data_IF_672555760592
#
_entry.id   IF_672555760592
#
_cell.length_a   1.000
_cell.length_b   1.000
_cell.length_c   1.000
_cell.angle_alpha   90.00
_cell.angle_beta   90.00
_cell.angle_gamma   90.00
#
_symmetry.space_group_name_H-M   'P 1'
#
loop_
_entity.id
_entity.type
_entity.pdbx_description
1 polymer ?
#
# COMPACT_ATOMS: atom_id res chain seq x y z
N UNK A 1 -37.59 1.94 -42.30
CA UNK A 1 -35.77 1.96 -41.57
C UNK A 1 -36.00 2.58 -40.56
N UNK A 2 -35.52 1.96 -39.57
CA UNK A 2 -34.93 3.04 -38.13
C UNK A 2 -33.32 3.29 -38.40
N UNK A 3 -32.99 4.51 -38.36
CA UNK A 3 -31.53 4.94 -38.11
C UNK A 3 -31.51 4.46 -36.45
N UNK A 4 -30.30 3.60 -36.31
CA UNK A 4 -29.90 3.43 -34.99
C UNK A 4 -28.17 4.49 -34.65
N UNK A 5 -28.53 5.56 -33.69
CA UNK A 5 -27.49 6.57 -33.47
C UNK A 5 -26.66 5.95 -32.37
N UNK A 6 -25.52 4.91 -33.00
CA UNK A 6 -24.09 4.92 -32.01
C UNK A 6 -23.98 6.20 -31.34
N UNK A 7 -23.97 7.09 -30.43
CA UNK A 7 -23.27 7.82 -29.62
C UNK A 7 -21.85 7.11 -28.98
N UNK A 8 -21.26 7.12 -29.80
CA UNK A 8 -19.31 6.77 -29.35
C UNK A 8 -19.65 7.79 -27.82
N UNK A 9 -19.76 7.59 -26.72
CA UNK A 9 -19.29 8.28 -25.60
C UNK A 9 -17.66 8.84 -25.41
N UNK A 10 -17.35 9.72 -25.19
CA UNK A 10 -15.53 9.84 -25.05
C UNK A 10 -15.35 9.21 -23.56
N UNK A 11 -14.16 8.09 -24.15
CA UNK A 11 -13.52 7.57 -23.13
C UNK A 11 -12.59 8.89 -22.29
N UNK A 12 -12.74 9.29 -21.45
CA UNK A 12 -11.87 10.34 -20.75
C UNK A 12 -10.58 9.44 -20.09
N UNK A 13 -9.76 8.86 -20.97
CA UNK A 13 -8.22 8.10 -20.06
C UNK A 13 -7.65 9.56 -19.62
N UNK A 14 -7.95 9.71 -18.09
CA UNK A 14 -6.93 10.36 -17.51
C UNK A 14 -5.65 10.24 -17.55
N UNK A 15 -4.63 10.87 -17.90
CA UNK A 15 -3.26 10.69 -18.20
C UNK A 15 -2.75 10.54 -16.77
N UNK A 16 -2.11 9.64 -16.08
CA UNK A 16 -1.45 9.59 -14.54
C UNK A 16 -0.18 9.97 -14.85
N UNK A 17 -0.47 11.25 -13.84
CA UNK A 17 1.14 12.02 -13.35
C UNK A 17 2.72 11.57 -13.48
N UNK A 18 3.55 12.06 -14.13
CA UNK A 18 4.81 11.37 -14.13
C UNK A 18 5.34 11.61 -12.49
N UNK A 19 4.72 12.01 -12.17
CA UNK A 19 4.73 12.64 -10.35
C UNK A 19 4.58 11.20 -9.60
N UNK A 20 3.08 10.94 -9.79
CA UNK A 20 2.44 10.25 -9.47
C UNK A 20 3.62 8.36 -9.69
N UNK A 21 3.97 8.23 -10.58
CA UNK A 21 4.79 7.12 -11.36
C UNK A 21 5.78 6.90 -10.15
N UNK A 22 6.67 8.39 -10.22
CA UNK A 22 8.17 8.34 -9.90
C UNK A 22 7.63 7.87 -7.77
N UNK A 23 6.44 8.04 -7.29
CA UNK A 23 5.88 7.63 -6.15
C UNK A 23 5.44 6.58 -6.10
N UNK A 24 4.99 5.91 -6.73
CA UNK A 24 4.85 4.46 -6.97
C UNK A 24 5.47 3.86 -6.88
N UNK A 25 7.03 3.79 -7.75
CA UNK A 25 7.95 3.32 -8.24
C UNK A 25 8.98 3.17 -6.65
N UNK A 26 9.07 4.64 -5.94
CA UNK A 26 9.72 5.09 -4.80
C UNK A 26 8.82 3.67 -3.45
N UNK A 27 7.30 3.80 -3.51
CA UNK A 27 7.03 2.87 -2.43
C UNK A 27 6.74 1.67 -2.76
N UNK A 28 6.91 1.22 -4.02
CA UNK A 28 7.29 -0.41 -4.18
C UNK A 28 8.83 -0.80 -4.08
N UNK A 29 9.96 0.66 -4.05
CA UNK A 29 11.32 -0.57 -3.68
C UNK A 29 11.36 -0.26 -2.13
N UNK A 30 10.78 0.70 -1.45
CA UNK A 30 10.55 1.09 -0.04
C UNK A 30 10.05 -0.43 0.38
N UNK A 31 8.83 -0.78 -0.27
CA UNK A 31 7.66 -1.70 0.23
C UNK A 31 8.85 -3.49 0.51
N UNK A 32 9.70 -3.49 -0.79
CA UNK A 32 9.79 -4.56 -0.59
C UNK A 32 11.39 -4.47 -0.06
N UNK A 33 11.74 -3.47 0.60
CA UNK A 33 13.11 -3.18 1.31
C UNK A 33 12.52 -4.09 2.91
N UNK A 34 11.13 -3.52 2.93
CA UNK A 34 10.50 -3.08 4.38
C UNK A 34 9.68 -4.20 4.90
N UNK A 35 9.17 -4.80 3.68
CA UNK A 35 7.26 -5.03 4.34
C UNK A 35 7.39 -6.62 3.54
N UNK A 36 8.06 -6.45 2.25
CA UNK A 36 7.82 -8.24 2.05
C UNK A 36 8.56 -9.30 2.96
N UNK A 37 9.17 -9.20 3.68
CA UNK A 37 9.72 -10.23 4.72
C UNK A 37 8.17 -10.53 5.63
N UNK A 38 7.22 -10.19 5.77
CA UNK A 38 5.97 -10.79 6.21
C UNK A 38 4.63 -10.76 5.46
N UNK A 39 4.62 -9.27 3.67
CA UNK A 39 3.46 -9.52 3.67
C UNK A 39 3.91 -9.26 1.75
N UNK A 40 4.68 -10.51 1.75
CA UNK A 40 4.93 -10.56 0.60
C UNK A 40 3.71 -10.64 -0.52
N UNK A 41 3.60 -10.28 -1.52
CA UNK A 41 2.72 -10.11 -2.91
C UNK A 41 1.04 -10.07 -2.46
N UNK A 42 1.45 -8.56 -1.22
CA UNK A 42 0.23 -8.76 -0.56
C UNK A 42 -0.44 -9.58 0.85
N UNK A 43 0.20 -10.22 0.82
CA UNK A 43 -0.16 -11.26 1.64
C UNK A 43 0.15 -11.44 3.46
N UNK A 44 0.13 -11.98 4.05
CA UNK A 44 0.88 -12.21 5.68
C UNK A 44 0.89 -13.52 6.21
N UNK A 45 2.38 -13.95 6.10
CA UNK A 45 2.77 -15.09 6.64
C UNK A 45 2.30 -15.45 8.26
N UNK A 46 2.56 -14.00 8.91
CA UNK A 46 1.89 -14.36 10.13
C UNK A 46 0.96 -14.51 11.02
N UNK A 47 -0.07 -13.72 10.23
CA UNK A 47 -1.17 -13.69 10.96
C UNK A 47 -2.40 -13.86 9.59
N UNK A 48 -3.25 -15.22 9.91
CA UNK A 48 -4.03 -15.28 8.47
C UNK A 48 -5.10 -14.22 8.74
N UNK A 49 -5.85 -14.16 7.37
CA UNK A 49 -7.10 -13.02 7.73
C UNK A 49 -6.73 -11.51 8.18
N UNK A 50 -5.75 -11.35 7.85
CA UNK A 50 -4.52 -9.69 8.17
C UNK A 50 -3.60 -9.76 7.01
N UNK A 51 -4.31 -10.25 5.97
CA UNK A 51 -3.43 -9.61 4.80
C UNK A 51 -3.73 -7.96 3.93
N UNK A 52 -2.96 -7.62 3.38
CA UNK A 52 -3.03 -6.10 2.55
C UNK A 52 -3.82 -6.30 1.85
N UNK A 53 -4.57 -7.53 1.40
CA UNK A 53 -6.07 -7.24 0.42
C UNK A 53 -7.02 -6.30 1.26
N UNK A 54 -8.00 -5.49 0.11
CA UNK A 54 -8.97 -4.91 0.47
C UNK A 54 -10.11 -5.60 1.13
N UNK A 55 -10.59 -6.99 1.08
CA UNK A 55 -11.45 -7.56 2.16
C UNK A 55 -11.17 -7.96 3.50
N UNK A 56 -9.57 -7.74 3.82
CA UNK A 56 -9.06 -8.57 5.06
C UNK A 56 -8.91 -7.20 5.66
N UNK A 57 -8.11 -5.50 5.06
CA UNK A 57 -7.99 -4.36 5.32
C UNK A 57 -9.88 -3.98 6.24
N UNK A 58 -10.41 -3.99 5.22
CA UNK A 58 -12.23 -3.85 5.26
C UNK A 58 -12.76 -4.19 7.06
N UNK A 59 -12.34 -5.65 6.55
CA UNK A 59 -12.40 -6.57 7.77
C UNK A 59 -11.83 -5.79 9.21
N UNK A 60 -11.08 -5.56 9.08
CA UNK A 60 -9.95 -4.78 10.11
C UNK A 60 -10.30 -3.61 10.40
N UNK A 61 -10.97 -2.91 9.69
CA UNK A 61 -11.07 -1.46 10.12
C UNK A 61 -9.99 -0.77 9.47
N UNK A 62 -9.09 -1.11 8.47
CA UNK A 62 -7.83 -0.34 8.08
C UNK A 62 -7.15 0.00 6.70
N UNK A 63 -8.52 -0.17 5.99
CA UNK A 63 -8.86 0.22 4.53
C UNK A 63 -8.32 1.42 3.75
N UNK A 64 -8.39 2.78 5.00
CA UNK A 64 -7.94 4.20 4.64
C UNK A 64 -6.17 3.82 4.77
N UNK A 65 -5.86 4.78 3.76
CA UNK A 65 -4.26 5.33 3.70
C UNK A 65 -4.47 5.64 5.27
N UNK A 66 -5.11 6.85 6.19
CA UNK A 66 -4.60 7.17 7.62
C UNK A 66 -4.38 5.96 8.11
N UNK A 67 -5.44 5.18 8.10
CA UNK A 67 -5.23 3.98 9.45
C UNK A 67 -4.22 2.99 8.59
N UNK A 68 -3.75 2.72 7.49
CA UNK A 68 -2.47 1.98 7.06
C UNK A 68 -1.25 2.10 7.71
N UNK A 69 -1.41 4.11 7.66
CA UNK A 69 -0.42 4.64 8.16
C UNK A 69 -0.10 4.48 9.57
N UNK A 70 -1.49 4.60 10.13
CA UNK A 70 -1.25 4.28 11.83
C UNK A 70 -0.41 3.39 12.31
N UNK A 71 -1.27 2.25 11.80
CA UNK A 71 -0.59 0.89 12.13
C UNK A 71 0.82 0.59 11.38
N UNK A 72 1.38 1.39 10.32
CA UNK A 72 2.68 1.46 10.28
C UNK A 72 3.61 2.04 10.78
N UNK A 73 2.97 2.84 11.41
CA UNK A 73 3.53 3.74 12.28
C UNK A 73 3.70 3.64 13.67
N UNK A 74 2.48 3.01 14.20
CA UNK A 74 2.64 2.34 15.77
C UNK A 74 2.69 0.90 15.56
N UNK A 75 2.58 0.03 15.11
CA UNK A 75 2.54 -1.15 14.64
C UNK A 75 0.68 -1.77 15.28
N UNK A 76 0.54 -3.07 14.93
CA UNK A 76 -0.88 -3.78 15.75
C UNK A 76 0.00 -5.33 16.10
N UNK A 77 -0.87 -5.87 16.80
CA UNK A 77 -0.55 -6.64 17.30
C UNK A 77 1.15 -7.62 17.50
N UNK A 78 1.19 -8.55 16.79
CA UNK A 78 2.41 -9.03 16.20
C UNK A 78 3.26 -8.00 15.21
N UNK A 79 2.71 -7.15 14.49
CA UNK A 79 3.59 -6.13 13.27
C UNK A 79 4.25 -5.09 14.16
N UNK A 80 5.28 -5.10 14.01
CA UNK A 80 6.31 -3.90 14.90
C UNK A 80 6.17 -2.47 14.22
N UNK A 81 5.74 -1.87 15.06
CA UNK A 81 5.60 -0.36 14.08
C UNK A 81 7.20 0.35 13.49
N UNK A 82 6.90 0.96 12.73
CA UNK A 82 8.11 1.70 12.35
C UNK A 82 8.42 3.19 12.44
N UNK A 83 7.60 3.82 12.71
CA UNK A 83 7.53 5.36 13.27
C UNK A 83 9.00 5.71 14.14
N UNK A 84 9.01 7.02 13.83
CA UNK A 84 10.15 7.62 14.69
C UNK A 84 9.96 7.65 16.10
N UNK A 85 8.32 7.86 16.64
CA UNK A 85 7.64 7.92 17.83
C UNK A 85 7.43 6.76 18.49
N UNK A 86 7.46 5.64 17.88
CA UNK A 86 6.62 4.32 18.07
C UNK A 86 7.46 4.09 19.56
N UNK A 87 6.62 3.62 20.46
CA UNK A 87 7.14 3.34 21.52
C UNK A 87 5.51 2.74 22.22
N UNK A 88 6.10 2.01 23.50
CA UNK A 88 7.52 1.21 23.37
C UNK A 88 8.17 0.60 23.29
N UNK A 89 9.38 0.68 23.29
CA UNK A 89 10.46 0.28 22.35
C UNK A 89 10.05 -1.61 21.95
N UNK A 90 9.65 -2.61 22.58
CA UNK A 90 9.27 -3.42 22.41
C UNK A 90 7.94 -3.67 21.62
N UNK A 91 7.18 -3.33 21.18
CA UNK A 91 6.32 -3.41 20.15
C UNK A 91 6.76 -2.72 18.48
N UNK A 92 8.14 -2.25 18.68
CA UNK A 92 8.90 -1.26 17.93
C UNK A 92 9.80 -2.25 16.59
N UNK A 93 9.88 -2.07 15.40
CA UNK A 93 11.34 -2.44 14.87
C UNK A 93 12.11 -2.18 15.77
N UNK A 94 12.76 -3.70 15.49
CA UNK A 94 14.26 -3.18 16.23
C UNK A 94 15.74 -2.65 15.21
N UNK A 95 15.16 -2.49 13.77
CA UNK A 95 15.87 -1.97 13.01
C UNK A 95 16.07 -0.15 13.14
N UNK A 96 16.08 0.09 12.23
CA UNK A 96 16.02 1.35 11.39
C UNK A 96 14.28 2.13 11.56
N UNK A 97 15.00 2.86 11.93
CA UNK A 97 13.00 3.96 12.15
C UNK A 97 12.79 4.38 10.66
N UNK A 98 11.69 4.43 10.47
CA UNK A 98 10.86 5.18 8.87
C UNK A 98 10.38 7.15 8.95
N UNK A 99 10.55 7.61 8.27
CA UNK A 99 10.38 9.14 8.68
C UNK A 99 9.29 8.98 8.45
N UNK A 100 8.23 10.12 8.66
CA UNK A 100 6.77 10.48 8.11
C UNK A 100 6.48 9.91 6.70
N UNK A 101 7.22 10.82 5.94
CA UNK A 101 6.95 11.02 4.34
C UNK A 101 7.30 9.19 4.17
N UNK A 102 7.98 8.80 4.17
CA UNK A 102 8.37 7.20 4.12
C UNK A 102 7.13 6.04 4.36
N UNK A 103 6.65 6.53 5.77
CA UNK A 103 5.23 5.89 6.11
C UNK A 103 4.21 6.11 5.17
N UNK A 104 4.03 7.73 4.84
CA UNK A 104 2.73 8.08 3.85
C UNK A 104 3.36 7.38 2.96
N UNK A 105 4.54 6.60 2.34
CA UNK A 105 4.45 6.71 0.75
C UNK A 105 4.12 4.98 1.07
N UNK A 106 4.10 4.76 2.03
CA UNK A 106 3.80 3.16 2.00
C UNK A 106 2.75 2.60 1.99
N UNK A 107 1.49 4.01 2.78
CA UNK A 107 0.71 3.32 3.10
C UNK A 107 -0.03 4.03 1.59
N UNK A 108 -0.13 4.81 1.04
CA UNK A 108 -0.72 5.43 -0.66
C UNK A 108 -0.26 4.27 -1.09
N UNK A 109 1.34 3.70 -1.40
CA UNK A 109 1.64 2.45 -2.32
C UNK A 109 0.58 1.20 -1.64
N UNK A 110 0.49 0.79 0.02
CA UNK A 110 -0.60 -0.19 0.30
C UNK A 110 -2.28 0.38 -0.36
N UNK A 111 -2.14 0.96 -0.31
CA UNK A 111 -3.80 1.19 -0.52
C UNK A 111 -4.14 1.25 -2.12
N UNK A 112 -3.17 1.67 -2.73
CA UNK A 112 -3.33 1.59 -4.14
C UNK A 112 -2.91 0.46 -4.89
N UNK A 113 -2.45 -0.69 -4.63
CA UNK A 113 -2.03 -2.17 -4.31
C UNK A 113 -3.30 -2.81 -4.18
N UNK A 114 -4.06 -2.66 -2.75
CA UNK A 114 -4.86 -3.14 -2.25
C UNK A 114 -6.50 -2.69 -3.45
N UNK A 115 -6.14 -1.66 -3.89
CA UNK A 115 -7.76 -1.40 -4.75
C UNK A 115 -7.25 -1.80 -6.13
N UNK A 116 -6.13 -2.00 -6.43
CA UNK A 116 -5.68 -3.04 -7.87
C UNK A 116 -5.73 -4.53 -7.73
N UNK A 117 -5.67 -5.15 -6.37
CA UNK A 117 -5.85 -6.59 -6.30
C UNK A 117 -4.26 -7.28 -6.28
N UNK A 118 -3.73 -6.62 -5.69
CA UNK A 118 -2.17 -6.63 -5.85
C UNK A 118 -1.56 -7.31 -7.17
N UNK A 119 -1.28 -6.46 -8.03
CA UNK A 119 -0.72 -6.99 -9.75
C UNK A 119 1.05 -7.22 -9.08
N UNK A 120 1.50 -7.75 -10.35
CA UNK A 120 2.51 -7.94 -9.75
C UNK A 120 3.23 -6.67 -10.73
N UNK A 121 3.83 -6.11 -9.75
CA UNK A 121 4.80 -4.64 -10.52
C UNK A 121 5.84 -5.14 -10.80
N UNK A 122 6.41 -4.87 -12.34
CA UNK A 122 7.77 -5.00 -12.86
C UNK A 122 8.50 -3.50 -12.84
N UNK A 123 8.96 -3.48 -11.34
CA UNK A 123 9.77 -2.46 -10.78
C UNK A 123 11.12 -3.32 -12.25
N UNK A 124 11.10 -1.79 -13.04
CA UNK A 124 12.38 -1.69 -13.77
C UNK A 124 14.01 -1.68 -13.11
N UNK A 125 14.31 -2.61 -12.61
CA UNK A 125 15.80 -2.27 -11.71
C UNK A 125 17.05 -1.84 -12.65
N UNK A 126 17.58 -0.81 -12.89
CA UNK A 126 18.19 -0.17 -13.41
C UNK A 126 19.70 0.06 -12.82
#
# INVERSE_FOLDING_TARGET
MAAAVLALSPICITPVSYAQTLDVQKGAALFRKTCIGCHDAGGNIIQPGATLFTKDLQRNGVDTEEEIYRVTYFGKGRMPGFGEKCTPRGQCTFGARLQDEEIKLLAEFVKLQADQNWPNILIEEK
#
